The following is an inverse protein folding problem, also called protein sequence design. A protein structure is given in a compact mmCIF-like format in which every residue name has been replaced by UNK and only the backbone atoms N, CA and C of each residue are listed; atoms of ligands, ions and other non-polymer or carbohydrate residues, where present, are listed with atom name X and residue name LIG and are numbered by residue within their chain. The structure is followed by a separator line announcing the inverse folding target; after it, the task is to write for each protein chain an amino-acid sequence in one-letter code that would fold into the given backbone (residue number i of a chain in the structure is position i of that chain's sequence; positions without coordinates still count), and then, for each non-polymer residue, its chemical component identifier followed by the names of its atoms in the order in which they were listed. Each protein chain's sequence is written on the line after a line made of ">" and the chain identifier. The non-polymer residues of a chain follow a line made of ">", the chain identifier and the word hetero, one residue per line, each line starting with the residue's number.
data_IF_083487145826
#
_entry.id   IF_083487145826
#
_cell.length_a   1.000
_cell.length_b   1.000
_cell.length_c   1.000
_cell.angle_alpha   90.00
_cell.angle_beta   90.00
_cell.angle_gamma   90.00
#
_symmetry.space_group_name_H-M   'P 1'
#
loop_
_entity.id
_entity.type
_entity.pdbx_description
1 polymer ?
#
# COMPACT_ATOMS: atom_id res chain seq x y z
N UNK A 1 20.97 -3.62 -20.19
CA UNK A 1 19.83 -3.87 -20.00
C UNK A 1 19.37 -3.74 -18.69
N UNK A 2 18.11 -3.47 -18.55
CA UNK A 2 17.17 -2.49 -17.83
C UNK A 2 17.54 -2.59 -16.44
N UNK A 3 17.54 -1.43 -15.48
CA UNK A 3 17.80 -1.52 -14.14
C UNK A 3 17.08 -0.21 -13.48
N UNK A 4 17.23 -0.10 -12.19
CA UNK A 4 16.20 0.87 -11.50
C UNK A 4 17.49 1.71 -11.73
N UNK A 5 16.98 3.46 -12.06
CA UNK A 5 17.40 4.27 -12.76
C UNK A 5 17.20 5.29 -11.12
N UNK A 6 16.28 5.29 -10.55
CA UNK A 6 15.97 6.18 -9.21
C UNK A 6 14.28 5.78 -8.50
N UNK A 7 14.75 6.06 -7.29
CA UNK A 7 13.29 5.99 -6.67
C UNK A 7 13.45 7.44 -6.23
N UNK A 8 11.52 7.61 -5.81
CA UNK A 8 11.27 8.96 -5.40
C UNK A 8 10.50 8.72 -4.02
N UNK A 9 10.80 9.03 -3.08
CA UNK A 9 9.91 8.84 -1.83
C UNK A 9 9.15 10.31 -1.85
N UNK A 10 7.55 10.46 -1.62
CA UNK A 10 6.83 11.60 -1.12
C UNK A 10 5.98 10.96 0.18
N UNK A 11 5.77 12.40 0.96
CA UNK A 11 4.82 12.00 2.16
C UNK A 11 3.51 12.97 1.93
N UNK A 12 2.94 12.60 1.96
CA UNK A 12 1.56 13.31 1.55
C UNK A 12 0.27 13.07 2.79
N UNK A 13 -0.25 13.73 3.84
CA UNK A 13 -1.49 14.61 4.34
C UNK A 13 -2.36 14.64 4.27
N UNK A 14 -3.40 13.77 4.47
CA UNK A 14 -4.81 13.97 4.35
C UNK A 14 -5.62 14.32 5.89
N UNK A 15 -6.15 15.87 5.87
CA UNK A 15 -6.82 15.86 7.17
C UNK A 15 -8.08 15.41 7.34
N UNK A 16 -8.80 14.69 8.20
CA UNK A 16 -9.82 14.34 8.43
C UNK A 16 -10.66 15.34 9.31
N UNK A 17 -11.69 15.82 8.61
CA UNK A 17 -12.96 16.71 9.15
C UNK A 17 -14.11 16.00 8.82
N UNK A 18 -15.00 15.54 9.79
CA UNK A 18 -14.74 15.31 11.40
C UNK A 18 -13.85 14.40 11.68
N UNK A 19 -12.85 14.35 12.56
CA UNK A 19 -11.78 13.34 13.12
C UNK A 19 -12.50 12.23 12.74
N UNK A 20 -11.60 10.91 13.00
CA UNK A 20 -12.30 9.68 12.55
C UNK A 20 -11.74 8.80 13.69
N UNK A 21 -12.72 8.10 14.28
CA UNK A 21 -12.61 7.09 15.54
C UNK A 21 -12.39 5.87 15.20
N UNK A 22 -10.92 5.65 14.97
CA UNK A 22 -10.85 4.23 14.83
C UNK A 22 -10.78 3.08 15.93
N UNK A 23 -11.87 2.30 15.75
CA UNK A 23 -11.77 1.79 17.21
C UNK A 23 -10.71 0.99 17.33
N UNK A 24 -9.87 0.67 17.21
CA UNK A 24 -8.39 0.20 17.83
C UNK A 24 -6.99 1.05 18.35
N UNK A 25 -7.61 2.71 18.29
CA UNK A 25 -6.75 3.54 18.58
C UNK A 25 -7.26 4.15 19.90
N UNK A 26 -6.56 4.70 20.66
CA UNK A 26 -6.90 5.52 21.83
C UNK A 26 -7.44 7.04 21.87
N UNK A 27 -7.33 7.45 20.44
CA UNK A 27 -7.43 8.91 20.23
C UNK A 27 -8.31 8.62 18.45
N UNK A 28 -8.83 9.99 18.32
CA UNK A 28 -9.11 10.44 17.09
C UNK A 28 -8.18 10.83 16.25
N UNK A 29 -8.19 10.41 14.81
CA UNK A 29 -7.45 10.04 14.32
C UNK A 29 -7.72 11.65 13.38
N UNK A 30 -6.88 12.80 13.16
CA UNK A 30 -7.49 13.91 12.83
C UNK A 30 -6.61 14.46 11.24
N UNK A 31 -6.02 13.02 10.62
CA UNK A 31 -5.14 13.41 9.29
C UNK A 31 -5.10 11.74 9.52
N UNK A 32 -4.77 11.87 8.37
CA UNK A 32 -4.49 10.08 7.50
C UNK A 32 -3.20 10.47 6.77
N UNK A 33 -1.84 9.42 7.12
CA UNK A 33 -0.73 10.36 6.55
C UNK A 33 -0.20 8.76 5.17
N UNK A 34 0.59 8.82 3.87
CA UNK A 34 0.79 8.59 3.26
C UNK A 34 1.88 9.00 2.44
N UNK A 35 2.14 7.23 2.47
CA UNK A 35 4.18 7.68 1.70
C UNK A 35 3.50 6.75 0.39
N UNK A 36 4.30 7.89 -0.75
CA UNK A 36 4.03 7.19 -2.18
C UNK A 36 5.82 7.03 -2.57
N UNK A 37 6.13 5.78 -3.36
CA UNK A 37 7.34 5.35 -3.69
C UNK A 37 7.03 5.39 -5.08
N UNK A 38 8.09 5.90 -6.05
CA UNK A 38 7.84 5.63 -7.27
C UNK A 38 9.45 5.29 -7.75
N UNK A 39 9.49 3.96 -8.15
CA UNK A 39 10.81 3.34 -8.82
C UNK A 39 10.64 3.67 -10.20
N UNK A 40 11.74 4.35 -11.01
CA UNK A 40 12.02 4.29 -12.72
C UNK A 40 12.90 3.74 -12.81
N UNK A 41 13.08 2.72 -14.48
CA UNK A 41 13.87 1.90 -14.66
C UNK A 41 14.34 2.50 -15.79
N UNK A 42 15.40 2.27 -16.14
CA UNK A 42 16.30 2.67 -17.18
C UNK A 42 15.35 3.22 -18.36
N UNK A 43 14.43 2.39 -18.78
CA UNK A 43 13.57 2.86 -19.94
C UNK A 43 12.34 3.60 -19.89
N UNK A 44 12.12 4.56 -18.81
CA UNK A 44 11.22 4.94 -18.37
C UNK A 44 10.24 4.54 -17.75
N UNK A 45 10.00 3.52 -17.62
CA UNK A 45 8.84 2.37 -16.67
C UNK A 45 8.94 3.46 -15.19
N UNK A 46 7.75 3.01 -14.75
CA UNK A 46 7.21 3.65 -13.31
C UNK A 46 6.61 2.41 -12.60
N UNK A 47 7.18 2.15 -11.41
CA UNK A 47 6.92 1.34 -10.23
C UNK A 47 6.02 2.14 -9.62
N UNK A 48 4.57 1.75 -8.75
CA UNK A 48 4.02 2.63 -7.74
C UNK A 48 3.69 1.97 -6.73
N UNK A 49 3.98 2.08 -5.34
CA UNK A 49 3.79 1.43 -4.43
C UNK A 49 3.53 2.22 -3.44
N UNK A 50 2.11 2.24 -2.27
CA UNK A 50 1.67 3.44 -1.42
C UNK A 50 1.33 2.58 -0.10
N UNK A 51 1.93 3.10 0.97
CA UNK A 51 1.40 3.00 2.47
C UNK A 51 1.36 3.69 3.68
N UNK A 52 0.94 3.41 4.54
CA UNK A 52 0.81 4.70 5.58
C UNK A 52 2.33 5.32 5.67
N UNK A 53 2.44 6.44 6.78
CA UNK A 53 3.50 7.20 7.13
C UNK A 53 4.60 6.17 7.06
N UNK A 54 5.54 6.06 5.97
CA UNK A 54 6.79 5.01 6.22
C UNK A 54 8.03 6.01 6.37
N UNK A 55 8.57 5.23 7.60
CA UNK A 55 9.67 5.63 8.10
C UNK A 55 11.26 4.80 7.54
N UNK A 56 12.30 5.54 7.59
CA UNK A 56 13.16 4.58 8.29
C UNK A 56 13.89 4.02 6.17
N UNK A 57 13.11 4.26 4.96
CA UNK A 57 13.96 4.04 4.07
C UNK A 57 14.48 4.95 3.36
N UNK A 58 14.54 6.20 3.28
CA UNK A 58 14.86 7.42 3.32
C UNK A 58 15.99 7.06 3.04
N UNK A 59 17.17 7.33 1.91
CA UNK A 59 19.10 7.02 2.40
C UNK A 59 19.58 5.90 2.10
N UNK A 60 18.50 5.13 1.35
CA UNK A 60 18.74 3.68 1.16
C UNK A 60 19.26 3.28 -0.07
N UNK A 61 18.67 4.38 -1.00
CA UNK A 61 18.00 4.05 -2.50
C UNK A 61 19.39 3.61 -3.39
N UNK A 62 20.34 3.53 -2.75
CA UNK A 62 21.76 3.25 -3.54
C UNK A 62 21.63 1.83 -2.76
N UNK A 63 20.93 1.06 -2.87
CA UNK A 63 20.95 -0.27 -2.72
C UNK A 63 19.93 -0.52 -3.45
N UNK A 64 19.50 -0.40 -4.09
CA UNK A 64 18.46 -0.48 -5.01
C UNK A 64 18.74 -0.50 -6.71
N UNK A 65 19.45 0.97 -6.76
CA UNK A 65 19.65 1.76 -7.73
C UNK A 65 21.00 1.42 -9.00
N UNK A 66 20.61 0.88 -9.87
CA UNK A 66 21.46 -0.12 -10.79
C UNK A 66 21.03 -1.04 -10.79
N UNK A 67 20.50 -1.86 -10.24
CA UNK A 67 20.19 -3.31 -9.46
C UNK A 67 19.17 -3.46 -10.94
N UNK A 68 19.36 -4.61 -11.19
CA UNK A 68 17.86 -5.49 -12.12
C UNK A 68 16.94 -5.46 -11.24
N UNK A 69 15.18 -4.97 -11.62
CA UNK A 69 14.48 -4.57 -11.09
C UNK A 69 13.32 -5.94 -10.85
N UNK A 70 13.67 -6.72 -11.95
CA UNK A 70 13.24 -8.18 -11.86
C UNK A 70 13.67 -9.17 -10.69
N UNK A 71 14.83 -8.59 -10.07
CA UNK A 71 15.80 -9.31 -9.45
C UNK A 71 14.81 -9.31 -7.86
N UNK A 72 13.24 -9.66 -7.91
CA UNK A 72 12.72 -9.61 -6.46
C UNK A 72 12.74 -9.91 -5.19
N UNK A 73 13.36 -11.45 -5.74
CA UNK A 73 13.87 -11.73 -4.28
C UNK A 73 15.54 -11.61 -3.47
N UNK A 74 16.08 -10.47 -4.43
CA UNK A 74 17.34 -10.13 -3.76
C UNK A 74 16.54 -8.64 -3.01
N UNK A 75 15.53 -7.93 -3.93
CA UNK A 75 15.29 -6.65 -3.28
C UNK A 75 14.47 -7.26 -1.68
N UNK A 76 13.93 -8.20 -2.23
CA UNK A 76 12.78 -8.40 -0.96
C UNK A 76 13.96 -8.66 0.17
N UNK A 77 15.08 -9.40 0.69
CA UNK A 77 16.13 -9.71 1.77
C UNK A 77 16.53 -8.71 1.99
N UNK A 78 17.04 -7.32 1.06
CA UNK A 78 17.78 -6.28 1.16
C UNK A 78 16.44 -5.80 1.91
N UNK A 79 15.08 -5.08 1.61
CA UNK A 79 14.12 -4.63 2.61
C UNK A 79 13.86 -5.58 4.15
N UNK A 80 13.77 -6.99 3.90
CA UNK A 80 13.89 -7.33 4.77
C UNK A 80 15.18 -7.07 6.30
N UNK A 81 16.48 -6.73 5.55
CA UNK A 81 17.18 -6.28 6.38
C UNK A 81 17.24 -4.59 7.08
N UNK A 82 16.31 -4.07 6.01
CA UNK A 82 16.11 -2.82 6.02
C UNK A 82 15.05 -2.76 7.60
N UNK A 83 14.04 -3.23 7.43
CA UNK A 83 13.07 -3.66 8.11
C UNK A 83 12.90 -4.26 9.17
N UNK A 84 14.22 -4.84 9.91
CA UNK A 84 14.90 -5.21 10.99
C UNK A 84 15.70 -4.20 11.56
N UNK A 85 16.37 -2.76 10.87
CA UNK A 85 16.70 -1.91 11.48
C UNK A 85 16.43 -0.54 11.57
N UNK A 86 15.40 -0.36 10.91
CA UNK A 86 14.51 0.94 10.51
C UNK A 86 13.59 1.41 11.03
N UNK A 87 12.31 0.43 9.70
CA UNK A 87 11.15 0.29 9.58
C UNK A 87 10.42 -0.26 8.40
N UNK A 88 9.26 -0.79 8.90
CA UNK A 88 8.54 -1.67 7.74
C UNK A 88 8.40 -0.97 6.33
N UNK A 89 8.98 -1.03 5.04
CA UNK A 89 9.40 -0.28 3.79
C UNK A 89 8.39 -0.85 2.96
N UNK A 90 7.34 -1.51 3.29
CA UNK A 90 6.71 -2.54 1.88
C UNK A 90 6.03 -1.38 0.83
N UNK A 91 5.86 -0.06 0.60
CA UNK A 91 5.53 0.77 -0.15
C UNK A 91 6.44 -0.10 -1.00
N UNK A 92 8.28 0.61 -1.03
CA UNK A 92 8.80 -0.06 -2.15
C UNK A 92 9.04 -1.47 -2.45
N UNK A 93 8.48 -2.44 -1.47
CA UNK A 93 8.30 -4.19 -2.26
C UNK A 93 6.99 -3.74 -3.18
N UNK A 94 5.93 -3.37 -3.00
CA UNK A 94 5.01 -2.90 -3.90
C UNK A 94 4.96 -2.03 -4.82
N UNK A 95 5.87 -1.39 -5.25
CA UNK A 95 6.22 0.00 -6.10
C UNK A 95 7.42 -1.20 -7.22
N UNK A 96 8.47 -2.02 -6.50
CA UNK A 96 9.00 -3.17 -7.27
C UNK A 96 7.86 -4.22 -8.15
N UNK A 97 6.81 -5.04 -7.52
CA UNK A 97 5.70 -5.29 -7.79
C UNK A 97 5.77 -4.60 -8.92
N UNK A 98 4.79 -3.78 -9.00
CA UNK A 98 4.09 -2.80 -10.11
C UNK A 98 4.95 -2.43 -11.39
N UNK A 99 6.29 -2.35 -10.94
CA UNK A 99 7.42 -2.43 -12.07
C UNK A 99 7.59 -3.55 -12.48
N UNK A 100 7.81 -4.43 -12.27
CA UNK A 100 7.75 -6.17 -12.70
C UNK A 100 6.83 -6.31 -13.42
N UNK A 101 5.21 -5.80 -12.99
CA UNK A 101 4.39 -5.61 -13.73
C UNK A 101 4.31 -5.05 -15.16
N UNK A 102 4.71 -4.43 -14.88
CA UNK A 102 5.05 -3.09 -15.99
C UNK A 102 6.15 -3.66 -17.16
N UNK A 103 7.27 -4.52 -16.94
CA UNK A 103 7.72 -5.06 -17.35
C UNK A 103 7.80 -5.92 -18.29
N UNK A 104 6.75 -7.04 -17.69
CA UNK A 104 6.53 -8.19 -18.00
C UNK A 104 5.24 -7.96 -19.14
N UNK A 105 4.38 -6.92 -18.86
CA UNK A 105 2.99 -6.89 -19.36
C UNK A 105 2.14 -7.30 -18.81
N UNK A 106 2.07 -8.05 -17.76
CA UNK A 106 1.10 -9.19 -16.89
C UNK A 106 0.70 -8.39 -15.51
N UNK A 107 -0.61 -8.70 -15.29
CA UNK A 107 -1.00 -7.95 -13.67
C UNK A 107 -0.57 -8.95 -12.65
N UNK A 108 0.14 -8.00 -11.80
CA UNK A 108 0.59 -8.67 -10.43
C UNK A 108 0.08 -9.48 -9.97
N UNK A 109 -1.10 -9.40 -10.03
CA UNK A 109 -1.81 -11.21 -8.77
C UNK A 109 -1.88 -12.01 -10.25
N UNK A 110 -1.76 -12.32 -11.89
CA UNK A 110 -0.93 -13.24 -12.13
C UNK A 110 0.37 -13.79 -11.55
N UNK A 111 1.12 -13.13 -11.80
CA UNK A 111 2.47 -13.62 -11.15
C UNK A 111 2.91 -13.87 -10.23
N UNK A 112 1.81 -13.58 -9.08
CA UNK A 112 1.86 -14.12 -7.75
C UNK A 112 1.24 -15.46 -8.07
N UNK A 113 0.48 -16.16 -9.34
CA UNK A 113 -0.23 -17.46 -9.23
C UNK A 113 -1.83 -17.40 -9.21
N UNK A 114 -2.52 -16.14 -8.87
CA UNK A 114 -3.80 -15.84 -8.93
C UNK A 114 -4.79 -16.38 -10.13
N UNK A 115 -5.92 -16.90 -9.86
CA UNK A 115 -6.70 -17.51 -10.91
C UNK A 115 -7.52 -16.86 -11.66
N UNK A 116 -8.46 -16.10 -10.36
CA UNK A 116 -9.65 -15.31 -10.45
C UNK A 116 -8.92 -13.54 -10.56
N UNK A 117 -9.79 -13.00 -11.60
CA UNK A 117 -9.72 -11.25 -11.23
C UNK A 117 -10.61 -10.76 -10.15
N UNK A 118 -11.63 -11.29 -10.06
CA UNK A 118 -12.50 -11.05 -9.01
C UNK A 118 -12.15 -11.21 -7.93
N UNK A 119 -12.85 -10.37 -6.50
CA UNK A 119 -12.42 -10.63 -5.17
C UNK A 119 -14.05 -10.46 -4.31
N UNK A 120 -14.50 -10.81 -3.45
CA UNK A 120 -15.77 -10.82 -2.92
C UNK A 120 -15.10 -9.37 -2.04
N UNK A 121 -15.65 -8.29 -1.80
CA UNK A 121 -15.65 -7.12 -1.09
C UNK A 121 -16.55 -6.95 0.40
N UNK A 122 -16.06 -6.95 1.65
CA UNK A 122 -17.09 -6.47 2.45
C UNK A 122 -16.46 -4.27 2.65
N UNK A 123 -17.74 -4.07 3.28
CA UNK A 123 -17.79 -2.70 4.02
C UNK A 123 -17.14 -2.57 4.91
N UNK A 124 -16.40 -1.97 6.01
CA UNK A 124 -15.73 -2.30 7.41
C UNK A 124 -16.72 -0.66 8.34
N UNK A 125 -16.99 -0.58 9.28
CA UNK A 125 -17.46 0.55 9.81
C UNK A 125 -16.61 1.36 10.56
N UNK A 126 -15.37 0.91 10.74
CA UNK A 126 -14.06 1.88 11.26
C UNK A 126 -14.23 1.90 12.57
N UNK A 127 -14.96 2.07 13.02
CA UNK A 127 -15.09 3.02 14.28
C UNK A 127 -16.18 2.26 15.50
N UNK A 128 -16.08 2.58 16.25
CA UNK A 128 -17.38 2.18 17.48
C UNK A 128 -18.71 3.14 17.41
N UNK A 129 -19.74 2.76 17.20
CA UNK A 129 -20.98 3.55 16.84
C UNK A 129 -22.44 2.83 17.64
N UNK A 130 -22.84 3.44 18.51
CA UNK A 130 -24.16 3.31 18.70
C UNK A 130 -24.94 2.18 18.22
N UNK A 131 -25.86 0.88 19.03
CA UNK A 131 -26.38 0.15 17.97
C UNK A 131 -26.86 0.10 17.00
N UNK A 132 -27.73 1.48 16.95
CA UNK A 132 -28.56 2.50 16.28
C UNK A 132 -28.01 2.62 15.17
N UNK A 133 -26.58 3.09 15.50
CA UNK A 133 -26.02 3.98 14.57
C UNK A 133 -25.00 3.33 13.46
N UNK A 134 -25.20 1.68 13.89
CA UNK A 134 -24.35 0.44 13.21
C UNK A 134 -25.43 -0.52 12.27
N UNK A 135 -26.74 0.17 12.67
CA UNK A 135 -28.38 -0.42 12.17
C UNK A 135 -28.22 0.62 10.47
N UNK A 136 -28.02 1.62 11.03
CA UNK A 136 -28.38 2.97 9.99
C UNK A 136 -27.14 2.51 8.79
N UNK A 137 -25.73 2.33 9.02
CA UNK A 137 -24.88 2.09 8.35
C UNK A 137 -24.71 0.31 7.69
N UNK A 138 -25.12 -0.30 8.42
CA UNK A 138 -25.56 -1.31 7.20
C UNK A 138 -26.21 -1.27 6.56
N UNK A 139 -27.29 -0.43 6.32
CA UNK A 139 -28.70 -0.50 5.69
C UNK A 139 -27.47 0.36 4.45
N UNK A 140 -27.03 1.18 4.94
CA UNK A 140 -26.35 2.10 3.40
C UNK A 140 -25.47 1.41 3.04
N UNK A 141 -24.31 0.56 3.40
CA UNK A 141 -23.75 -0.35 3.07
C UNK A 141 -24.37 -1.19 1.64
N UNK A 142 -25.78 -1.80 2.28
CA UNK A 142 -26.31 -2.83 1.79
C UNK A 142 -26.93 -2.06 0.47
N UNK A 143 -27.55 -0.21 0.45
CA UNK A 143 -27.90 -0.07 -0.54
C UNK A 143 -26.63 0.45 -1.43
N UNK A 144 -25.15 0.35 -1.02
CA UNK A 144 -24.04 0.51 -1.85
C UNK A 144 -23.53 -0.57 -2.85
N UNK A 145 -24.18 -1.91 -2.31
CA UNK A 145 -24.12 -2.82 -2.98
C UNK A 145 -23.04 -3.93 -2.23
N UNK A 146 -22.87 -3.64 -0.75
CA UNK A 146 -21.64 -4.29 -0.48
C UNK A 146 -22.63 -5.77 0.27
N UNK A 147 -22.02 -7.04 -0.03
CA UNK A 147 -22.90 -8.27 0.47
C UNK A 147 -22.88 -8.65 2.07
N UNK A 148 -21.50 -8.27 2.55
CA UNK A 148 -20.88 -8.47 4.03
C UNK A 148 -20.37 -6.71 4.64
N UNK A 149 -20.65 -6.55 5.67
CA UNK A 149 -20.00 -5.71 6.83
C UNK A 149 -19.26 -6.27 7.88
N UNK A 150 -17.92 -5.47 8.01
CA UNK A 150 -17.59 -5.99 9.64
C UNK A 150 -17.91 -4.98 10.43
N UNK A 151 -18.49 -5.39 11.37
CA UNK A 151 -18.73 -4.30 12.96
C UNK A 151 -17.31 -4.31 13.83
N UNK A 152 -16.88 -3.25 14.15
CA UNK A 152 -15.76 -2.96 14.99
C UNK A 152 -16.46 -2.49 16.23
#
# INVERSE_FOLDING_TARGET
>A
MTTIDRIEITHHRLPLAPPFYAAWDGQARHHFDATIVRVFDTDGRLGIGSGDFMLGFEGHEDLFVGCDPLDLDRHNRVLSNIDFHYGRCWPLDIALWDLAGQIKQEPVWRMLGGTNPEVPVYASSGALHEPEELADLAESFLALGFPAMKIR
#
